data_IF_016614159631
#
_entry.id   IF_016614159631
#
_cell.length_a   1.000
_cell.length_b   1.000
_cell.length_c   1.000
_cell.angle_alpha   90.00
_cell.angle_beta   90.00
_cell.angle_gamma   90.00
#
_symmetry.space_group_name_H-M   'P 1'
#
loop_
_entity.id
_entity.type
_entity.pdbx_description
1 polymer ?
#
# COMPACT_ATOMS: atom_id res chain seq x y z
N UNK A 1 -14.05 -29.37 -17.33
CA UNK A 1 -15.79 -28.90 -17.43
C UNK A 1 -16.96 -30.15 -17.33
N UNK A 2 -16.48 -31.08 -18.36
CA UNK A 2 -17.50 -32.30 -18.81
C UNK A 2 -17.67 -33.05 -17.09
N UNK A 3 -16.67 -33.38 -16.42
CA UNK A 3 -16.08 -33.69 -15.13
C UNK A 3 -17.26 -33.19 -13.81
N UNK A 4 -17.05 -31.54 -14.38
CA UNK A 4 -18.15 -31.10 -13.22
C UNK A 4 -19.63 -31.33 -13.40
N UNK A 5 -19.66 -30.97 -14.59
CA UNK A 5 -21.09 -31.15 -15.54
C UNK A 5 -21.66 -32.72 -14.67
N UNK A 6 -21.10 -33.56 -14.94
CA UNK A 6 -21.50 -35.09 -14.37
C UNK A 6 -21.73 -35.22 -12.97
N UNK A 7 -20.98 -34.21 -11.97
CA UNK A 7 -21.01 -34.26 -10.30
C UNK A 7 -21.39 -34.06 -10.14
N UNK A 8 -22.07 -32.63 -10.93
CA UNK A 8 -23.79 -31.78 -10.19
C UNK A 8 -24.48 -32.22 -10.98
N UNK A 9 -24.87 -33.54 -11.82
CA UNK A 9 -26.34 -33.45 -12.57
C UNK A 9 -26.78 -32.67 -13.61
N UNK A 10 -26.01 -31.81 -13.95
CA UNK A 10 -26.27 -30.75 -15.15
C UNK A 10 -27.00 -31.31 -16.19
N UNK A 11 -28.39 -30.78 -16.66
CA UNK A 11 -29.39 -31.47 -17.37
C UNK A 11 -29.65 -29.77 -18.37
N UNK A 12 -29.78 -30.04 -19.22
CA UNK A 12 -30.23 -28.86 -20.61
C UNK A 12 -31.17 -29.25 -21.15
N UNK A 13 -32.35 -28.43 -20.67
CA UNK A 13 -33.87 -28.35 -21.37
C UNK A 13 -33.39 -28.44 -23.32
N UNK A 14 -33.47 -29.33 -23.92
CA UNK A 14 -33.05 -29.63 -25.23
C UNK A 14 -34.36 -29.20 -26.02
N UNK A 15 -35.13 -29.20 -25.80
CA UNK A 15 -36.69 -28.18 -26.27
C UNK A 15 -36.59 -26.82 -26.58
N UNK A 16 -36.22 -25.97 -25.45
CA UNK A 16 -35.87 -24.69 -24.70
C UNK A 16 -34.85 -24.54 -25.85
N UNK A 17 -33.72 -24.92 -25.61
CA UNK A 17 -32.86 -24.64 -26.66
C UNK A 17 -32.82 -24.59 -28.21
N UNK A 18 -33.74 -26.04 -28.48
CA UNK A 18 -34.31 -25.59 -30.14
C UNK A 18 -35.12 -24.64 -29.82
N UNK A 19 -35.74 -23.80 -29.16
CA UNK A 19 -36.68 -22.84 -29.53
C UNK A 19 -36.20 -21.80 -29.59
N UNK A 20 -35.13 -21.43 -29.17
CA UNK A 20 -33.99 -20.52 -28.76
C UNK A 20 -33.09 -20.63 -30.29
N UNK A 21 -33.03 -21.55 -30.63
CA UNK A 21 -32.21 -20.97 -31.73
C UNK A 21 -33.04 -21.00 -32.95
N UNK A 22 -33.75 -21.64 -33.07
CA UNK A 22 -34.79 -21.73 -34.15
C UNK A 22 -35.45 -20.02 -34.22
N UNK A 23 -35.98 -19.35 -33.27
CA UNK A 23 -36.33 -18.15 -32.72
C UNK A 23 -35.01 -17.26 -33.71
N UNK A 24 -33.78 -17.42 -33.06
CA UNK A 24 -32.70 -16.30 -33.58
C UNK A 24 -32.60 -16.90 -35.33
N UNK A 25 -32.82 -17.91 -35.48
CA UNK A 25 -32.96 -17.91 -37.14
C UNK A 25 -33.77 -16.93 -38.06
N UNK A 26 -34.81 -17.70 -37.17
CA UNK A 26 -36.10 -16.96 -38.08
C UNK A 26 -36.12 -15.35 -38.00
N UNK A 27 -35.02 -14.79 -36.78
CA UNK A 27 -35.05 -12.80 -37.00
C UNK A 27 -33.98 -13.06 -37.46
N UNK A 28 -33.14 -13.60 -37.95
CA UNK A 28 -31.55 -13.63 -38.90
C UNK A 28 -30.19 -12.87 -37.75
N UNK A 29 -30.88 -12.61 -35.92
CA UNK A 29 -30.23 -11.96 -35.46
C UNK A 29 -30.01 -12.20 -33.91
N UNK A 30 -28.96 -11.57 -33.23
CA UNK A 30 -29.70 -11.61 -31.90
C UNK A 30 -29.03 -10.27 -31.69
N UNK A 31 -30.12 -9.56 -31.09
CA UNK A 31 -30.06 -8.05 -30.85
C UNK A 31 -30.73 -7.90 -29.67
N UNK A 32 -31.27 -6.58 -29.22
CA UNK A 32 -32.18 -6.26 -28.46
C UNK A 32 -34.19 -6.77 -28.55
N UNK A 33 -34.17 -6.97 -30.20
CA UNK A 33 -35.43 -7.49 -30.16
C UNK A 33 -35.51 -8.65 -30.07
N UNK A 34 -34.98 -9.51 -30.28
CA UNK A 34 -34.30 -11.38 -29.84
C UNK A 34 -34.47 -11.28 -28.03
N UNK A 35 -33.83 -10.30 -27.33
CA UNK A 35 -34.08 -10.46 -25.66
C UNK A 35 -35.27 -9.67 -25.60
N UNK A 36 -35.70 -9.14 -26.06
CA UNK A 36 -37.29 -8.73 -25.67
C UNK A 36 -38.20 -9.84 -25.87
N UNK A 37 -37.89 -10.70 -26.53
CA UNK A 37 -38.68 -11.58 -27.05
C UNK A 37 -38.70 -12.63 -26.14
N UNK A 38 -37.98 -12.81 -25.43
CA UNK A 38 -37.45 -13.75 -24.43
C UNK A 38 -37.03 -13.70 -22.77
N UNK A 39 -37.04 -11.96 -22.91
CA UNK A 39 -36.62 -11.81 -21.16
C UNK A 39 -37.74 -11.78 -20.33
N UNK A 40 -38.91 -12.53 -20.41
CA UNK A 40 -40.03 -12.89 -19.32
C UNK A 40 -40.62 -14.27 -19.44
N UNK A 41 -39.58 -15.12 -20.48
CA UNK A 41 -40.16 -16.33 -20.90
C UNK A 41 -39.17 -17.03 -19.27
N UNK A 42 -40.23 -17.79 -18.00
CA UNK A 42 -39.57 -18.49 -17.20
C UNK A 42 -39.69 -19.66 -16.91
N UNK A 43 -39.53 -20.48 -18.60
CA UNK A 43 -39.17 -21.66 -18.85
C UNK A 43 -37.74 -22.14 -18.58
N UNK A 44 -37.59 -23.66 -17.58
CA UNK A 44 -36.33 -24.32 -17.34
C UNK A 44 -35.46 -24.27 -18.24
N UNK A 45 -34.01 -23.43 -19.00
CA UNK A 45 -33.40 -23.46 -19.80
C UNK A 45 -32.31 -24.39 -19.36
N UNK A 46 -31.39 -24.65 -18.45
CA UNK A 46 -30.73 -25.86 -17.91
C UNK A 46 -31.20 -25.45 -15.87
N UNK A 47 -30.56 -26.83 -15.79
CA UNK A 47 -30.24 -26.93 -14.14
C UNK A 47 -28.86 -27.80 -13.78
N UNK A 48 -28.72 -27.76 -12.93
CA UNK A 48 -27.86 -28.66 -12.05
C UNK A 48 -27.89 -28.24 -10.30
N UNK A 49 -27.54 -30.06 -9.77
CA UNK A 49 -27.66 -29.60 -8.08
C UNK A 49 -29.25 -28.86 -7.99
N UNK A 50 -29.64 -28.11 -6.94
CA UNK A 50 -30.66 -27.44 -6.51
C UNK A 50 -30.84 -25.79 -7.48
N UNK A 51 -30.20 -25.38 -8.20
CA UNK A 51 -30.35 -24.49 -9.38
C UNK A 51 -30.85 -24.77 -10.43
N UNK A 52 -31.60 -23.98 -10.80
CA UNK A 52 -32.30 -23.88 -12.01
C UNK A 52 -32.50 -22.58 -12.65
N UNK A 53 -32.01 -22.40 -14.21
CA UNK A 53 -31.54 -21.21 -14.90
C UNK A 53 -33.11 -21.07 -16.19
N UNK A 54 -33.17 -19.84 -16.00
CA UNK A 54 -34.48 -19.59 -17.20
C UNK A 54 -34.12 -19.51 -18.23
N UNK A 55 -35.05 -19.27 -19.51
CA UNK A 55 -34.72 -18.67 -20.52
C UNK A 55 -34.88 -16.82 -20.27
N UNK A 56 -35.32 -16.04 -19.35
CA UNK A 56 -35.43 -14.80 -18.81
C UNK A 56 -34.13 -14.95 -18.09
N UNK A 57 -33.00 -16.24 -17.16
CA UNK A 57 -32.06 -15.58 -16.79
C UNK A 57 -30.99 -15.38 -18.02
N UNK A 58 -31.40 -16.30 -19.35
CA UNK A 58 -30.75 -16.14 -20.43
C UNK A 58 -30.60 -14.71 -21.44
N UNK A 59 -31.30 -14.47 -21.52
CA UNK A 59 -32.10 -12.84 -22.09
C UNK A 59 -31.21 -12.21 -21.05
N UNK A 60 -31.28 -11.97 -19.78
CA UNK A 60 -30.26 -11.06 -18.81
C UNK A 60 -28.87 -10.88 -19.13
N UNK A 61 -28.14 -12.60 -19.31
CA UNK A 61 -27.04 -12.50 -19.70
C UNK A 61 -26.73 -11.82 -21.07
N UNK A 62 -27.63 -12.62 -21.92
CA UNK A 62 -27.11 -11.86 -23.63
C UNK A 62 -26.96 -10.62 -23.42
N UNK A 63 -28.05 -9.87 -22.58
CA UNK A 63 -28.20 -8.38 -22.84
C UNK A 63 -26.64 -7.56 -22.44
N UNK A 64 -25.80 -8.67 -21.74
CA UNK A 64 -24.49 -7.88 -21.40
C UNK A 64 -23.24 -7.99 -22.43
N UNK A 65 -24.05 -8.44 -23.34
CA UNK A 65 -23.00 -9.01 -24.72
C UNK A 65 -23.20 -7.70 -25.91
N UNK A 66 -22.56 -8.45 -27.03
CA UNK A 66 -22.84 -7.17 -28.13
C UNK A 66 -24.46 -8.12 -29.48
N UNK A 67 -24.26 -7.11 -30.17
CA UNK A 67 -25.67 -7.52 -31.08
C UNK A 67 -24.68 -8.79 -32.52
N UNK A 68 -25.44 -9.28 -32.42
CA UNK A 68 -24.92 -10.51 -33.31
C UNK A 68 -25.78 -10.90 -34.85
N UNK A 69 -25.60 -10.62 -35.75
CA UNK A 69 -25.98 -10.90 -37.26
C UNK A 69 -25.80 -12.09 -38.24
N UNK A 70 -24.47 -12.93 -37.65
CA UNK A 70 -24.16 -13.63 -38.36
C UNK A 70 -24.04 -14.96 -37.86
N UNK A 71 -24.80 -16.20 -38.23
CA UNK A 71 -24.74 -17.98 -37.69
C UNK A 71 -25.28 -17.60 -36.92
N UNK A 72 -26.90 -16.55 -35.94
CA UNK A 72 -27.32 -16.39 -34.97
C UNK A 72 -27.71 -17.43 -34.03
N UNK A 73 -28.14 -19.05 -34.25
CA UNK A 73 -28.70 -20.17 -34.22
C UNK A 73 -27.73 -20.45 -33.67
N UNK A 74 -26.15 -21.03 -34.05
CA UNK A 74 -25.16 -21.23 -33.50
C UNK A 74 -24.33 -20.83 -32.37
N UNK A 75 -23.97 -18.81 -32.43
CA UNK A 75 -24.20 -18.47 -31.42
C UNK A 75 -25.01 -18.67 -30.21
N UNK A 76 -26.66 -18.93 -30.13
CA UNK A 76 -27.31 -18.99 -29.32
C UNK A 76 -26.62 -20.48 -28.49
N UNK A 77 -27.06 -21.41 -29.23
CA UNK A 77 -26.09 -22.71 -28.78
C UNK A 77 -24.58 -22.46 -28.03
N UNK A 78 -23.90 -21.72 -28.49
CA UNK A 78 -22.53 -21.77 -27.92
C UNK A 78 -23.15 -20.46 -26.66
N UNK A 79 -23.39 -19.70 -26.38
CA UNK A 79 -24.25 -18.96 -25.42
C UNK A 79 -24.87 -19.94 -24.18
N UNK A 80 -25.22 -20.10 -24.51
CA UNK A 80 -26.34 -21.62 -23.63
C UNK A 80 -25.27 -22.15 -22.81
N UNK A 81 -24.29 -22.88 -23.79
CA UNK A 81 -22.96 -23.64 -23.15
C UNK A 81 -22.09 -22.84 -22.55
N UNK A 82 -21.71 -21.85 -22.57
CA UNK A 82 -20.92 -20.56 -22.16
C UNK A 82 -21.78 -20.15 -20.95
N UNK A 83 -22.91 -19.65 -20.58
CA UNK A 83 -23.30 -19.11 -19.59
C UNK A 83 -23.08 -20.80 -18.83
N UNK A 84 -23.59 -21.90 -18.97
CA UNK A 84 -23.79 -23.01 -17.89
C UNK A 84 -22.62 -23.58 -17.32
N UNK A 85 -21.82 -23.19 -18.33
CA UNK A 85 -19.63 -23.33 -17.92
C UNK A 85 -19.60 -22.36 -16.65
N UNK A 86 -20.14 -21.11 -17.12
CA UNK A 86 -19.75 -19.96 -15.85
C UNK A 86 -20.39 -20.08 -14.68
N UNK A 87 -22.05 -20.50 -14.88
CA UNK A 87 -22.53 -20.88 -13.68
C UNK A 87 -21.99 -21.86 -12.70
N UNK A 88 -21.54 -23.40 -13.51
CA UNK A 88 -21.33 -24.16 -12.64
C UNK A 88 -19.67 -24.22 -12.21
N UNK A 89 -18.48 -22.91 -12.92
CA UNK A 89 -17.33 -22.69 -12.22
C UNK A 89 -17.64 -21.80 -10.92
N UNK A 90 -18.50 -20.73 -10.80
CA UNK A 90 -18.76 -19.88 -9.99
C UNK A 90 -19.22 -20.64 -8.53
N UNK A 91 -20.36 -21.34 -8.94
CA UNK A 91 -20.66 -22.73 -7.83
C UNK A 91 -20.01 -23.86 -7.44
N UNK A 92 -18.93 -24.25 -8.42
CA UNK A 92 -17.69 -24.76 -7.53
C UNK A 92 -16.71 -24.29 -6.73
N UNK A 93 -16.26 -23.09 -7.57
CA UNK A 93 -15.45 -21.97 -6.67
C UNK A 93 -16.35 -21.42 -5.38
N UNK A 94 -17.31 -21.52 -5.28
CA UNK A 94 -18.18 -20.59 -4.03
C UNK A 94 -18.28 -22.00 -2.44
N UNK A 95 -18.12 -23.45 -2.96
CA UNK A 95 -17.83 -24.39 -2.41
C UNK A 95 -16.33 -25.19 -2.41
N UNK A 96 -15.54 -24.49 -3.07
CA UNK A 96 -13.94 -25.21 -2.60
C UNK A 96 -13.77 -25.22 -0.97
N UNK A 97 -14.30 -24.32 -0.54
CA UNK A 97 -13.67 -24.72 1.31
C UNK A 97 -14.24 -25.20 1.66
N UNK A 98 -15.24 -25.81 1.51
CA UNK A 98 -16.43 -26.90 2.02
C UNK A 98 -15.78 -27.98 1.30
N UNK A 99 -15.50 -28.45 0.02
CA UNK A 99 -14.94 -29.43 -0.49
C UNK A 99 -13.54 -29.81 -0.29
N UNK A 100 -12.82 -28.90 0.13
CA UNK A 100 -11.51 -29.17 0.16
C UNK A 100 -11.47 -28.72 1.57
N UNK A 101 -10.72 -29.42 2.71
CA UNK A 101 -10.15 -29.04 3.64
C UNK A 101 -9.10 -28.40 4.12
N UNK A 102 -7.86 -28.71 3.64
CA UNK A 102 -7.16 -28.21 3.47
C UNK A 102 -6.99 -26.68 2.43
N UNK A 103 -7.79 -26.69 1.50
CA UNK A 103 -7.93 -24.92 0.68
C UNK A 103 -8.62 -24.27 1.62
N UNK A 104 -9.73 -24.97 2.56
CA UNK A 104 -10.15 -23.99 3.27
C UNK A 104 -9.25 -23.34 4.54
N UNK A 105 -8.63 -24.16 4.96
CA UNK A 105 -7.10 -24.02 6.18
C UNK A 105 -6.19 -23.23 5.35
N UNK A 106 -5.78 -22.68 4.16
CA UNK A 106 -5.03 -22.00 3.50
C UNK A 106 -5.67 -20.94 3.28
N UNK A 107 -6.98 -20.88 2.69
CA UNK A 107 -7.77 -19.20 2.99
C UNK A 107 -8.05 -18.96 4.26
N UNK A 108 -8.28 -19.60 5.53
CA UNK A 108 -8.19 -19.21 6.68
C UNK A 108 -6.75 -18.23 7.02
N UNK A 109 -5.83 -19.20 7.12
CA UNK A 109 -4.60 -18.73 7.16
C UNK A 109 -4.32 -17.48 6.43
N UNK A 110 -4.71 -17.59 5.52
CA UNK A 110 -4.79 -15.91 4.77
C UNK A 110 -5.32 -14.85 5.00
N UNK A 111 -6.31 -15.21 5.45
CA UNK A 111 -7.34 -14.29 5.60
C UNK A 111 -7.23 -13.71 6.96
N UNK A 112 -6.60 -14.70 8.22
CA UNK A 112 -6.17 -14.21 9.51
C UNK A 112 -4.83 -13.08 9.46
N UNK A 113 -3.89 -14.08 8.52
CA UNK A 113 -2.37 -13.24 8.16
C UNK A 113 -3.24 -11.81 7.92
N UNK A 114 -4.05 -11.49 7.27
CA UNK A 114 -4.58 -9.90 6.29
C UNK A 114 -4.94 -9.02 7.51
N UNK A 115 -5.74 -9.63 8.42
CA UNK A 115 -6.37 -9.40 9.21
C UNK A 115 -4.90 -8.99 10.57
N UNK A 116 -4.45 -9.68 10.93
CA UNK A 116 -3.29 -10.00 11.57
C UNK A 116 -2.32 -8.27 11.11
N UNK A 117 -1.85 -8.40 9.72
CA UNK A 117 -1.21 -7.49 9.29
C UNK A 117 -2.05 -5.80 9.15
N UNK A 118 -3.02 -5.79 9.04
CA UNK A 118 -4.00 -4.32 8.85
C UNK A 118 -4.45 -4.19 10.17
N UNK A 119 -4.34 -5.30 11.55
CA UNK A 119 -4.72 -4.51 12.84
C UNK A 119 -3.02 -3.59 13.41
N UNK A 120 -2.19 -4.79 13.17
CA UNK A 120 -0.45 -4.59 13.02
C UNK A 120 -0.15 -2.87 13.25
N UNK A 121 0.00 -2.95 11.21
CA UNK A 121 -0.48 -1.61 10.92
C UNK A 121 -0.44 -0.41 11.81
N UNK A 122 -2.22 -0.08 12.14
CA UNK A 122 -3.02 0.72 12.41
C UNK A 122 -2.55 0.67 14.20
N UNK A 123 -2.45 -0.20 14.85
CA UNK A 123 -1.93 0.10 16.43
C UNK A 123 -0.81 0.23 16.75
N UNK A 124 0.40 -0.37 15.65
CA UNK A 124 1.39 -0.09 15.75
C UNK A 124 2.35 0.57 14.64
N UNK A 125 2.62 0.27 13.03
CA UNK A 125 3.68 0.84 12.73
C UNK A 125 3.07 2.15 12.00
N UNK A 126 1.60 2.30 11.81
CA UNK A 126 1.75 3.60 11.34
C UNK A 126 1.38 4.65 11.93
N UNK A 127 1.23 3.77 13.63
CA UNK A 127 1.06 4.95 14.80
C UNK A 127 2.45 5.31 15.14
N UNK A 128 3.52 4.27 15.25
CA UNK A 128 4.65 4.97 15.57
C UNK A 128 5.71 5.70 14.39
N UNK A 129 5.11 6.07 13.30
CA UNK A 129 5.52 6.64 12.23
C UNK A 129 5.04 8.36 12.15
N UNK A 130 3.75 8.30 13.00
CA UNK A 130 2.80 9.30 12.89
C UNK A 130 2.53 10.11 14.03
N UNK A 131 2.78 9.26 15.10
CA UNK A 131 2.63 9.99 16.39
C UNK A 131 3.36 11.03 17.13
N UNK A 132 3.50 12.16 16.42
CA UNK A 132 5.05 13.20 16.86
C UNK A 132 4.80 13.15 18.16
N UNK A 133 3.43 13.31 18.88
CA UNK A 133 3.69 13.86 20.24
C UNK A 133 4.64 12.46 21.16
N UNK A 134 4.09 11.31 20.83
CA UNK A 134 4.38 10.00 21.71
C UNK A 134 5.71 9.84 21.13
N UNK A 135 6.22 9.90 20.02
CA UNK A 135 7.17 10.00 19.72
C UNK A 135 8.53 11.25 20.52
N UNK A 136 8.19 12.37 20.50
CA UNK A 136 9.01 13.18 21.38
C UNK A 136 8.92 12.65 23.14
N UNK A 137 7.81 11.96 23.30
CA UNK A 137 7.49 11.79 24.76
C UNK A 137 8.53 11.31 25.14
N UNK A 138 8.67 10.14 24.67
CA UNK A 138 9.39 8.78 23.99
C UNK A 138 10.70 9.02 24.21
N UNK A 139 11.26 9.90 23.06
CA UNK A 139 12.52 10.46 23.29
C UNK A 139 12.82 10.96 24.62
N UNK A 140 12.06 12.25 25.11
CA UNK A 140 12.49 12.72 25.63
C UNK A 140 12.65 11.73 27.22
N UNK A 141 12.01 10.34 27.52
CA UNK A 141 12.21 9.89 28.48
C UNK A 141 13.33 8.64 28.22
N UNK A 142 13.85 8.68 27.11
CA UNK A 142 14.53 7.70 26.56
C UNK A 142 15.95 8.01 25.98
N UNK A 143 16.22 9.54 26.05
CA UNK A 143 17.01 10.19 25.07
C UNK A 143 18.36 10.11 25.48
N UNK A 144 18.71 9.40 26.53
CA UNK A 144 20.20 8.98 27.12
C UNK A 144 20.99 7.59 26.66
N UNK A 145 19.47 6.75 26.01
CA UNK A 145 20.14 5.57 24.78
C UNK A 145 20.55 6.30 23.56
N UNK A 146 20.10 7.48 23.17
CA UNK A 146 20.43 7.33 22.21
C UNK A 146 21.76 8.73 22.10
N UNK A 147 22.67 7.91 22.45
CA UNK A 147 23.89 9.09 22.78
C UNK A 147 24.77 8.73 21.63
N UNK A 148 25.30 9.94 21.24
CA UNK A 148 26.69 9.53 19.69
C UNK A 148 27.87 9.57 20.39
N UNK A 149 28.89 8.56 19.74
CA UNK A 149 30.26 8.58 20.30
C UNK A 149 31.23 9.72 19.42
N UNK A 150 30.62 10.79 18.43
CA UNK A 150 31.44 11.47 17.77
C UNK A 150 30.19 12.35 18.13
N UNK A 151 30.90 13.81 17.74
CA UNK A 151 29.96 15.11 17.98
C UNK A 151 29.22 15.45 16.68
N UNK A 152 28.36 16.04 16.55
CA UNK A 152 27.45 16.30 15.04
C UNK A 152 27.22 17.86 14.72
N UNK A 153 27.28 18.59 13.63
CA UNK A 153 27.24 20.01 13.61
C UNK A 153 25.46 19.95 13.25
N UNK A 154 24.59 20.74 13.90
CA UNK A 154 23.09 20.43 13.09
C UNK A 154 22.96 22.09 12.72
N UNK A 155 22.72 22.12 11.51
CA UNK A 155 22.51 23.80 11.15
C UNK A 155 22.64 23.59 9.23
N UNK A 156 23.17 25.13 8.97
CA UNK A 156 23.29 25.21 7.43
C UNK A 156 24.54 25.20 6.71
N UNK A 157 25.04 24.50 5.69
CA UNK A 157 25.89 25.10 5.14
C UNK A 157 25.54 26.17 3.86
N UNK A 158 26.23 27.35 3.67
CA UNK A 158 25.74 28.48 3.02
C UNK A 158 27.18 28.87 2.11
N UNK A 159 26.89 28.59 0.87
CA UNK A 159 27.32 28.72 -0.17
C UNK A 159 27.15 30.16 -0.67
N UNK A 160 27.57 31.41 -0.86
CA UNK A 160 27.19 32.46 -1.98
C UNK A 160 28.44 33.11 -2.22
N UNK A 161 28.02 34.30 -3.54
CA UNK A 161 29.02 34.06 -4.98
C UNK A 161 29.59 35.45 -4.10
N UNK A 162 29.52 36.61 -3.33
CA UNK A 162 30.27 37.56 -2.84
C UNK A 162 29.83 37.78 -1.22
N UNK A 163 31.03 38.65 -0.67
CA UNK A 163 30.79 39.27 0.58
C UNK A 163 29.60 40.17 1.25
N UNK A 164 29.31 40.98 0.34
CA UNK A 164 28.18 41.14 0.40
C UNK A 164 26.71 40.72 0.74
N UNK A 165 26.22 39.73 -0.69
CA UNK A 165 25.49 38.29 0.06
C UNK A 165 25.57 37.97 1.31
N UNK A 166 27.23 37.43 1.41
CA UNK A 166 27.18 36.77 2.42
C UNK A 166 26.46 37.62 4.05
N UNK A 167 27.05 38.69 3.93
CA UNK A 167 26.05 39.95 5.24
C UNK A 167 24.48 39.80 5.27
N UNK A 168 24.18 40.61 3.96
CA UNK A 168 22.83 40.09 3.22
C UNK A 168 21.90 38.81 4.37
N UNK A 169 22.60 37.49 4.25
CA UNK A 169 22.00 36.63 4.51
C UNK A 169 22.53 35.97 6.13
N UNK A 170 23.97 36.67 6.55
CA UNK A 170 23.88 36.18 8.03
C UNK A 170 22.76 37.28 8.62
N UNK A 171 22.49 38.46 7.96
CA UNK A 171 21.55 39.52 8.83
C UNK A 171 20.07 38.68 8.89
N UNK A 172 19.83 38.41 7.35
CA UNK A 172 18.38 37.78 7.61
C UNK A 172 18.03 36.65 8.43
N UNK A 173 18.93 35.49 8.28
CA UNK A 173 19.13 34.19 8.87
C UNK A 173 18.68 34.53 10.64
N UNK A 174 19.25 35.54 11.05
CA UNK A 174 18.88 36.06 12.55
C UNK A 174 17.38 35.83 13.07
N UNK A 175 16.27 36.45 11.41
CA UNK A 175 15.16 37.17 11.84
C UNK A 175 13.89 36.13 12.01
N UNK A 176 14.68 34.65 10.98
CA UNK A 176 14.19 33.55 10.13
C UNK A 176 13.83 32.39 11.34
N UNK A 177 13.38 31.63 11.00
CA UNK A 177 12.83 30.43 12.10
C UNK A 177 13.47 29.51 10.90
N UNK A 178 14.16 28.39 11.18
CA UNK A 178 15.11 27.26 10.57
C UNK A 178 14.30 26.67 9.34
N UNK A 179 12.92 26.53 9.39
CA UNK A 179 12.31 25.63 8.55
C UNK A 179 11.82 26.76 7.37
N UNK A 180 12.02 27.62 7.60
CA UNK A 180 11.51 29.12 6.10
C UNK A 180 13.50 29.14 5.83
N UNK A 181 14.42 29.34 6.27
CA UNK A 181 15.40 29.51 5.93
C UNK A 181 15.61 29.78 4.25
N UNK A 182 15.84 27.95 4.21
CA UNK A 182 16.26 27.85 2.79
C UNK A 182 15.15 28.55 1.44
N UNK A 183 13.55 28.13 1.90
CA UNK A 183 12.87 28.79 0.76
C UNK A 183 13.11 30.38 0.85
N UNK A 184 13.10 31.22 1.96
CA UNK A 184 13.68 32.21 2.18
C UNK A 184 14.43 32.98 1.32
N UNK A 185 15.57 32.49 1.68
CA UNK A 185 17.36 32.43 1.17
C UNK A 185 17.43 32.72 -0.39
N UNK A 186 16.81 31.53 -0.50
CA UNK A 186 16.52 31.32 -2.42
C UNK A 186 15.40 32.04 -3.23
N UNK A 187 14.42 32.73 -2.42
CA UNK A 187 13.80 33.58 -2.98
C UNK A 187 14.39 34.95 -3.22
N UNK A 188 14.95 35.20 -1.86
CA UNK A 188 15.22 36.63 -1.95
C UNK A 188 16.44 36.56 -3.00
N UNK A 189 17.50 36.10 -2.71
CA UNK A 189 18.74 35.93 -3.29
C UNK A 189 19.14 35.55 -4.49
N UNK A 190 18.08 34.61 -5.28
CA UNK A 190 18.66 33.64 -6.16
C UNK A 190 17.32 34.27 -7.61
N UNK A 191 17.82 34.15 -8.46
CA UNK A 191 16.73 34.26 -9.59
C UNK A 191 16.86 33.11 -11.09
N UNK A 192 15.63 32.85 -11.47
CA UNK A 192 15.74 32.15 -12.22
C UNK A 192 16.66 31.36 -13.60
N UNK A 193 17.45 32.60 -13.61
CA UNK A 193 18.79 33.03 -14.19
C UNK A 193 20.64 32.94 -13.58
N UNK A 194 20.00 32.88 -12.27
CA UNK A 194 21.08 33.74 -11.65
C UNK A 194 21.04 32.56 -10.21
N UNK A 195 22.25 31.89 -9.72
CA UNK A 195 22.34 31.19 -8.68
C UNK A 195 23.38 32.01 -7.83
N UNK A 196 23.10 32.64 -6.76
CA UNK A 196 23.87 33.77 -5.89
C UNK A 196 24.17 32.72 -4.59
N UNK A 197 22.68 32.00 -3.96
CA UNK A 197 23.28 31.30 -2.63
C UNK A 197 22.94 29.68 -2.83
N UNK A 198 23.48 28.84 -2.40
CA UNK A 198 23.53 27.93 -1.95
C UNK A 198 23.20 27.70 -0.66
N UNK A 199 21.67 26.61 -0.47
CA UNK A 199 21.41 26.45 1.17
C UNK A 199 21.24 25.09 1.28
N UNK A 200 22.13 24.26 2.35
CA UNK A 200 22.49 23.02 2.48
C UNK A 200 22.05 22.74 4.18
N UNK A 201 20.96 22.31 4.79
CA UNK A 201 20.37 22.09 6.09
C UNK A 201 21.02 20.36 6.13
N UNK A 202 21.13 20.60 7.38
CA UNK A 202 21.64 18.95 7.84
C UNK A 202 21.96 18.84 9.35
N UNK A 203 22.21 17.02 9.85
CA UNK A 203 23.00 16.76 10.97
C UNK A 203 24.28 16.07 10.09
N UNK A 204 25.09 16.94 10.30
CA UNK A 204 26.43 16.25 10.04
C UNK A 204 27.53 15.68 11.15
N UNK A 205 28.24 14.97 10.73
CA UNK A 205 29.13 14.32 11.31
C UNK A 205 30.94 14.54 10.64
N UNK A 206 31.77 14.37 11.43
CA UNK A 206 32.81 14.21 10.46
C UNK A 206 33.22 13.62 9.43
N UNK A 207 33.52 13.62 7.94
CA UNK A 207 33.72 13.24 7.06
C UNK A 207 32.03 13.11 6.13
N UNK A 208 31.05 13.47 6.47
CA UNK A 208 29.95 13.63 5.69
C UNK A 208 30.01 14.91 4.76
N UNK A 209 30.45 15.63 5.02
CA UNK A 209 30.99 17.12 3.63
C UNK A 209 31.98 17.83 4.41
N UNK A 210 33.00 18.15 3.24
CA UNK A 210 34.48 18.23 3.34
C UNK A 210 34.30 19.80 3.67
N UNK A 211 33.78 21.05 3.24
CA UNK A 211 32.92 22.25 4.00
C UNK A 211 32.76 22.35 5.11
N UNK A 212 31.83 21.66 5.32
CA UNK A 212 31.53 21.12 6.95
C UNK A 212 32.92 21.00 7.91
N UNK A 213 33.56 19.60 7.09
CA UNK A 213 34.88 19.70 7.72
C UNK A 213 35.88 20.39 8.29
N UNK A 214 36.07 21.33 6.83
CA UNK A 214 36.90 22.40 7.11
C UNK A 214 36.20 23.98 7.93
N UNK A 215 34.70 23.66 8.16
CA UNK A 215 34.57 25.12 8.93
C UNK A 215 34.35 24.51 10.35
N UNK A 216 33.20 23.42 10.64
CA UNK A 216 33.38 22.94 11.88
C UNK A 216 34.29 21.96 12.73
N UNK A 217 35.11 21.01 11.86
CA UNK A 217 35.59 19.81 12.44
C UNK A 217 37.03 19.99 12.23
N UNK A 218 37.55 21.18 11.59
CA UNK A 218 38.98 21.51 11.62
C UNK A 218 39.51 20.79 10.22
N UNK A 219 38.85 20.23 9.55
CA UNK A 219 39.69 19.28 8.91
C UNK A 219 40.51 20.23 7.51
N UNK A 220 40.97 19.51 6.31
CA UNK A 220 41.93 19.90 5.58
C UNK A 220 41.12 21.46 4.75
N UNK A 221 41.70 22.38 4.17
CA UNK A 221 40.86 23.12 3.50
C UNK A 221 40.76 22.89 2.10
N UNK A 222 39.48 23.40 1.58
CA UNK A 222 38.49 22.46 0.60
C UNK A 222 38.52 23.91 -0.60
N UNK A 223 38.59 23.39 -1.98
CA UNK A 223 38.98 24.57 -3.07
C UNK A 223 37.70 25.30 -2.94
N UNK A 224 38.17 26.88 -2.97
CA UNK A 224 36.55 27.41 -3.08
C UNK A 224 35.52 27.28 -4.60
N UNK A 225 34.22 27.14 -4.59
CA UNK A 225 33.35 26.87 -5.33
C UNK A 225 34.11 28.43 -6.75
N UNK A 226 33.91 28.30 -8.26
CA UNK A 226 34.14 29.31 -8.38
C UNK A 226 33.42 30.00 -8.60
N UNK A 227 32.06 29.69 -8.16
CA UNK A 227 30.53 30.30 -8.67
C UNK A 227 30.45 31.31 -7.12
N UNK A 228 30.30 30.34 -6.05
CA UNK A 228 30.18 30.13 -5.01
C UNK A 228 31.34 30.50 -3.54
N UNK A 229 32.01 31.41 -4.16
CA UNK A 229 33.31 31.15 -3.36
C UNK A 229 33.40 31.57 -1.81
N UNK A 230 32.49 31.94 -1.15
CA UNK A 230 32.33 32.07 0.09
C UNK A 230 31.60 30.88 0.66
N UNK A 231 32.15 30.35 2.00
CA UNK A 231 30.97 29.35 2.53
C UNK A 231 31.01 29.54 3.80
N UNK A 232 29.86 29.57 4.63
CA UNK A 232 30.35 30.05 6.05
C UNK A 232 28.60 29.00 6.63
N UNK A 233 28.86 28.64 7.83
CA UNK A 233 27.46 27.97 8.59
C UNK A 233 27.11 28.02 9.68
N UNK A 234 25.80 28.38 9.91
CA UNK A 234 24.65 28.98 10.72
C UNK A 234 24.53 27.71 11.33
N UNK A 235 24.42 27.67 12.75
CA UNK A 235 24.51 26.49 13.28
C UNK A 235 24.90 26.28 14.78
N UNK A 236 24.83 24.99 15.05
CA UNK A 236 25.35 24.48 16.69
C UNK A 236 25.96 22.88 16.54
N UNK A 237 27.18 23.04 17.28
CA UNK A 237 27.89 21.57 17.45
C UNK A 237 26.95 20.83 18.83
N UNK A 238 26.73 19.80 18.76
CA UNK A 238 26.13 19.09 19.42
C UNK A 238 26.63 17.92 19.87
N UNK A 239 27.84 17.96 21.16
CA UNK A 239 28.81 17.17 21.33
C UNK A 239 28.65 15.67 21.28
N UNK A 240 27.33 15.33 22.01
CA UNK A 240 26.95 13.64 22.36
C UNK A 240 26.04 13.74 22.67
N UNK A 241 24.76 13.98 22.58
CA UNK A 241 23.34 13.70 22.63
C UNK A 241 22.34 14.58 21.30
N UNK A 242 21.51 14.26 20.89
CA UNK A 242 20.53 14.80 20.05
C UNK A 242 19.62 15.39 20.95
N UNK A 243 19.53 16.67 20.02
CA UNK A 243 18.70 18.27 20.95
C UNK A 243 16.77 18.00 20.89
N UNK A 244 17.15 17.11 19.56
CA UNK A 244 15.24 16.34 19.09
C UNK A 244 14.90 14.99 18.91
N UNK A 245 13.93 14.72 18.81
CA UNK A 245 13.80 12.80 18.08
C UNK A 245 13.95 13.00 17.00
N UNK A 246 13.97 14.11 15.70
CA UNK A 246 14.03 14.51 14.69
C UNK A 246 15.50 14.33 14.39
N UNK A 247 16.48 14.03 15.11
CA UNK A 247 18.17 14.05 14.92
C UNK A 247 18.36 12.99 14.87
N UNK A 248 17.43 11.83 15.77
CA UNK A 248 17.90 10.70 15.36
C UNK A 248 16.30 9.20 15.20
N UNK A 249 15.90 10.30 14.30
CA UNK A 249 14.57 9.57 13.78
C UNK A 249 14.07 8.83 13.30
N UNK A 250 14.79 8.16 12.74
CA UNK A 250 14.65 6.23 12.62
C UNK A 250 15.14 5.34 13.43
N UNK A 251 15.96 5.93 14.62
CA UNK A 251 16.01 5.07 15.82
C UNK A 251 15.15 5.19 16.95
N UNK A 252 14.45 6.57 17.12
CA UNK A 252 13.24 6.77 18.07
C UNK A 252 12.36 5.79 17.79
N UNK A 253 12.00 6.05 16.00
CA UNK A 253 10.91 5.34 15.22
C UNK A 253 10.54 3.83 15.84
N UNK A 254 12.07 3.28 15.87
CA UNK A 254 12.34 1.80 15.55
C UNK A 254 11.60 1.32 17.24
N UNK A 255 12.23 1.59 17.64
CA UNK A 255 12.46 1.34 19.38
C UNK A 255 10.78 2.17 19.74
N UNK A 256 10.08 2.94 19.33
CA UNK A 256 9.09 3.27 20.20
C UNK A 256 7.66 2.13 19.19
N UNK A 257 8.15 1.94 17.90
CA UNK A 257 7.31 0.56 17.02
C UNK A 257 7.60 -0.32 18.15
N UNK A 258 8.62 -1.09 18.91
CA UNK A 258 8.69 -1.79 19.52
C UNK A 258 8.05 -1.83 21.15
N UNK A 259 7.91 -0.12 21.43
CA UNK A 259 7.71 -0.18 22.40
C UNK A 259 5.61 -0.05 22.59
N UNK A 260 4.94 0.17 21.40
CA UNK A 260 3.92 0.13 21.19
C UNK A 260 3.60 -1.51 21.02
N UNK A 261 3.89 -2.02 20.47
CA UNK A 261 3.96 -3.30 20.59
C UNK A 261 4.03 -4.20 21.54
N UNK A 262 4.78 -3.95 22.53
CA UNK A 262 4.83 -4.44 23.58
C UNK A 262 3.32 -3.91 24.53
N UNK A 263 3.33 -2.52 24.40
CA UNK A 263 2.45 -2.57 25.27
C UNK A 263 0.63 -2.83 24.75
N UNK A 264 0.60 -3.07 23.16
CA UNK A 264 -0.52 -3.46 22.72
C UNK A 264 -0.92 -5.12 22.87
N UNK A 265 0.53 -5.99 23.12
CA UNK A 265 0.75 -7.70 23.23
C UNK A 265 -0.14 -7.47 25.08
N UNK A 266 0.37 -6.79 25.55
CA UNK A 266 0.44 -6.60 27.47
C UNK A 266 -1.75 -6.38 27.21
N UNK A 267 -1.79 -5.49 26.72
CA UNK A 267 -3.62 -5.22 26.48
C UNK A 267 -4.33 -6.42 26.18
N UNK A 268 -3.96 -6.91 25.01
CA UNK A 268 -4.56 -8.23 24.14
C UNK A 268 -4.16 -9.16 25.57
N UNK A 269 -3.31 -9.73 26.10
CA UNK A 269 -3.50 -11.06 26.78
C UNK A 269 -4.05 -10.99 28.35
N UNK A 270 -4.72 -9.50 28.63
CA UNK A 270 -5.53 -9.39 29.86
C UNK A 270 -6.51 -9.09 29.32
N UNK A 271 -7.09 -8.94 27.97
CA UNK A 271 -8.55 -9.16 27.37
C UNK A 271 -8.71 -10.41 27.06
N UNK A 272 -8.13 -10.77 26.49
CA UNK A 272 -8.49 -12.58 25.71
C UNK A 272 -7.41 -13.65 26.47
N UNK A 273 -7.41 -13.78 27.67
CA UNK A 273 -6.66 -15.19 28.41
C UNK A 273 -6.04 -15.99 27.71
N UNK A 274 -4.76 -16.45 27.24
CA UNK A 274 -4.44 -17.57 26.48
C UNK A 274 -4.58 -18.83 27.34
N UNK A 275 -4.85 -19.72 27.12
CA UNK A 275 -4.55 -21.11 27.67
C UNK A 275 -3.67 -22.39 26.66
N UNK A 276 -2.37 -22.47 27.08
CA UNK A 276 -2.01 -23.70 26.34
C UNK A 276 -2.29 -25.06 26.76
N UNK A 277 -2.74 -26.49 26.12
CA UNK A 277 -2.98 -27.87 25.92
C UNK A 277 -1.42 -28.17 26.01
N UNK A 278 -0.68 -28.33 27.06
CA UNK A 278 0.83 -28.65 26.65
C UNK A 278 0.89 -29.86 26.19
N UNK A 279 -0.36 -31.24 26.72
CA UNK A 279 -0.44 -32.30 26.18
C UNK A 279 -0.56 -32.56 24.66
N UNK A 280 -1.37 -31.23 24.11
CA UNK A 280 -1.72 -31.23 22.33
C UNK A 280 -0.59 -30.75 21.77
N UNK A 281 0.13 -29.60 22.27
CA UNK A 281 1.60 -29.44 21.82
C UNK A 281 2.37 -30.29 21.53
N UNK A 282 2.54 -31.64 22.28
CA UNK A 282 3.52 -31.81 21.87
C UNK A 282 3.45 -33.37 21.35
N UNK A 283 2.11 -33.56 20.66
CA UNK A 283 1.62 -34.10 19.64
C UNK A 283 1.59 -33.53 18.41
N UNK A 284 2.03 -32.02 18.27
CA UNK A 284 2.08 -31.54 16.71
C UNK A 284 3.51 -32.04 16.45
N UNK A 285 3.47 -32.41 15.23
CA UNK A 285 4.85 -33.26 14.39
C UNK A 285 6.18 -31.83 14.99
N UNK A 286 7.34 -32.46 15.03
CA UNK A 286 8.37 -31.61 14.78
C UNK A 286 8.40 -31.89 13.67
N UNK A 287 9.11 -31.01 12.19
CA UNK A 287 9.77 -31.28 11.34
C UNK A 287 11.22 -31.35 11.16
#
# INVERSE_FOLDING_TARGET
MAKLKNDYGFSLEESQRAKLMKLAGDLGKVDSSYIAAIHNDQSVLFSFENHSYTVADFASFLSKGRDVTVNAPDYISTMIGYMADMEILDFEKAHLEDKYPDFRNLMNEYRDGMLLFEISNREVWEKASKDTEGLQKFFKKNRKKYKWDKPHYKGFLIQCCDAATADGIKNRIKELDDDSVIVVLNREFNTDSLTRVKVERGLFVEGDNEKIDELVFKGAPVKADEKLPIAFVSGKLLKKMPEAYTDVRGQVTADYQTYLEKVWVKKLNKKYPVEIYEDVLKTVNRP
#
